data_IF_224647057532
#
_entry.id   IF_224647057532
#
_cell.length_a   1.000
_cell.length_b   1.000
_cell.length_c   1.000
_cell.angle_alpha   90.00
_cell.angle_beta   90.00
_cell.angle_gamma   90.00
#
_symmetry.space_group_name_H-M   'P 1'
#
loop_
_entity.id
_entity.type
_entity.pdbx_description
1 polymer ?
#
# COMPACT_ATOMS: atom_id res chain seq x y z
N UNK A 1 28.18 -5.59 75.27
CA UNK A 1 27.19 -5.22 74.41
C UNK A 1 27.85 -4.44 73.50
N UNK A 2 27.41 -4.56 71.87
CA UNK A 2 26.33 -5.52 71.50
C UNK A 2 26.76 -6.02 70.21
N UNK A 3 26.15 -7.50 70.06
CA UNK A 3 26.37 -8.08 68.85
C UNK A 3 24.91 -7.84 68.01
N UNK A 4 25.17 -7.27 67.17
CA UNK A 4 24.27 -7.13 66.20
C UNK A 4 24.07 -8.29 64.88
N UNK A 5 22.36 -9.09 65.25
CA UNK A 5 22.25 -10.49 64.48
C UNK A 5 21.53 -9.90 63.39
N UNK A 6 22.35 -9.86 62.43
CA UNK A 6 22.06 -9.75 60.97
C UNK A 6 21.83 -11.00 60.12
N UNK A 7 20.57 -11.39 60.34
CA UNK A 7 20.36 -13.10 59.92
C UNK A 7 20.05 -12.57 57.99
N UNK A 8 21.07 -12.90 56.97
CA UNK A 8 21.03 -12.82 56.30
C UNK A 8 19.63 -13.52 55.52
N UNK A 9 18.85 -13.25 55.07
CA UNK A 9 17.64 -14.26 54.54
C UNK A 9 18.15 -14.62 52.84
N UNK A 10 18.41 -16.18 52.76
CA UNK A 10 19.11 -16.73 51.48
C UNK A 10 17.88 -17.21 50.75
N UNK A 11 17.81 -16.16 49.59
CA UNK A 11 16.49 -16.99 48.60
C UNK A 11 17.27 -18.10 47.57
N UNK A 12 16.61 -19.03 47.81
CA UNK A 12 16.56 -20.36 47.65
C UNK A 12 15.94 -20.55 46.12
N UNK A 13 16.84 -19.88 45.12
CA UNK A 13 16.53 -20.28 43.26
C UNK A 13 16.01 -21.32 43.57
N UNK A 14 14.93 -22.18 43.47
CA UNK A 14 14.73 -23.38 42.84
C UNK A 14 15.03 -23.72 41.78
N UNK A 15 15.89 -24.52 41.22
CA UNK A 15 16.83 -24.83 39.39
C UNK A 15 15.41 -25.27 39.17
N UNK A 16 15.17 -24.73 38.00
CA UNK A 16 14.23 -25.48 36.51
C UNK A 16 15.92 -26.29 36.17
N UNK A 17 15.58 -27.84 36.56
CA UNK A 17 15.63 -29.28 35.85
C UNK A 17 15.78 -29.09 34.71
N UNK A 18 17.15 -28.41 33.86
CA UNK A 18 17.26 -28.62 32.39
C UNK A 18 17.41 -30.03 32.15
N UNK A 19 16.51 -30.79 31.49
CA UNK A 19 16.33 -32.25 30.67
C UNK A 19 17.73 -31.68 29.86
N UNK A 20 19.12 -32.72 29.96
CA UNK A 20 20.19 -32.63 29.06
C UNK A 20 19.29 -33.09 28.24
N UNK A 21 19.10 -32.24 26.61
CA UNK A 21 18.71 -32.43 25.41
C UNK A 21 19.64 -33.48 24.29
N UNK A 22 19.67 -34.37 23.99
CA UNK A 22 20.26 -35.15 23.45
C UNK A 22 20.59 -34.76 21.97
N UNK A 23 22.01 -34.64 21.59
CA UNK A 23 22.20 -34.11 20.20
C UNK A 23 21.67 -34.45 18.81
N UNK A 24 20.96 -35.66 19.49
CA UNK A 24 19.23 -36.05 18.12
C UNK A 24 18.38 -35.40 18.21
N UNK A 25 18.15 -35.41 18.57
CA UNK A 25 16.74 -34.18 19.20
C UNK A 25 17.16 -32.87 18.93
N UNK A 26 18.16 -32.53 19.22
CA UNK A 26 18.19 -31.25 18.65
C UNK A 26 18.63 -30.89 16.51
N UNK A 27 19.29 -32.24 16.67
CA UNK A 27 19.65 -32.36 14.99
C UNK A 27 18.01 -32.49 14.25
N UNK A 28 17.02 -33.58 14.45
CA UNK A 28 16.08 -33.75 13.73
C UNK A 28 14.95 -32.38 14.05
N UNK A 29 14.87 -32.02 14.92
CA UNK A 29 14.33 -30.33 15.20
C UNK A 29 14.71 -29.58 14.15
N UNK A 30 16.31 -29.24 13.87
CA UNK A 30 16.83 -28.57 13.20
C UNK A 30 16.14 -28.46 11.43
N UNK A 31 16.55 -30.34 11.53
CA UNK A 31 16.00 -31.02 9.95
C UNK A 31 14.48 -30.38 9.73
N UNK A 32 13.90 -30.58 10.88
CA UNK A 32 12.25 -30.22 10.09
C UNK A 32 11.86 -28.73 10.13
N UNK A 33 12.38 -27.94 10.76
CA UNK A 33 12.39 -26.27 10.80
C UNK A 33 13.12 -25.83 9.27
N UNK A 34 14.08 -27.03 9.14
CA UNK A 34 14.89 -26.76 7.84
C UNK A 34 13.82 -26.77 6.54
N UNK A 35 13.49 -28.27 6.46
CA UNK A 35 12.51 -28.27 5.36
C UNK A 35 11.26 -27.45 5.45
N UNK A 36 10.41 -26.98 6.44
CA UNK A 36 9.82 -26.30 6.58
C UNK A 36 9.88 -24.81 6.13
N UNK A 37 10.82 -24.13 6.20
CA UNK A 37 11.46 -22.86 6.06
C UNK A 37 12.00 -22.84 4.09
N UNK A 38 11.98 -24.21 3.85
CA UNK A 38 12.81 -24.24 2.28
C UNK A 38 11.62 -23.81 1.55
N UNK A 39 10.01 -24.63 2.17
CA UNK A 39 9.06 -24.65 1.17
C UNK A 39 8.01 -23.07 1.49
N UNK A 40 8.33 -22.52 2.53
CA UNK A 40 8.08 -20.95 3.27
C UNK A 40 8.60 -20.18 2.37
N UNK A 41 9.96 -19.94 2.42
CA UNK A 41 11.00 -18.79 1.79
C UNK A 41 10.59 -18.72 0.01
N UNK A 42 10.33 -19.28 -0.91
CA UNK A 42 10.17 -18.70 -1.91
C UNK A 42 8.23 -18.13 -1.65
N UNK A 43 7.27 -18.32 -1.36
CA UNK A 43 6.34 -17.48 -1.08
C UNK A 43 6.46 -16.30 -0.27
N UNK A 44 7.48 -16.38 0.89
CA UNK A 44 7.11 -14.99 1.72
C UNK A 44 7.33 -13.54 1.04
N UNK A 45 7.99 -13.28 -0.13
CA UNK A 45 8.25 -11.92 -0.84
C UNK A 45 7.18 -11.70 -1.01
N UNK A 46 5.99 -12.49 -1.75
CA UNK A 46 4.73 -12.36 -2.66
C UNK A 46 3.89 -11.95 -1.30
N UNK A 47 3.75 -12.49 -0.29
CA UNK A 47 2.97 -12.32 0.89
C UNK A 47 3.21 -10.50 1.47
N UNK A 48 4.31 -10.51 1.53
CA UNK A 48 5.17 -8.93 2.26
C UNK A 48 4.44 -7.95 1.31
N UNK A 49 4.53 -8.55 -0.26
CA UNK A 49 4.24 -7.22 -1.46
C UNK A 49 2.73 -7.53 -1.70
N UNK A 50 1.89 -8.40 -1.15
CA UNK A 50 0.58 -8.45 -0.84
C UNK A 50 -0.40 -7.57 0.00
N UNK A 51 0.74 -7.31 0.89
CA UNK A 51 0.53 -6.72 2.17
C UNK A 51 0.51 -5.11 1.78
N UNK A 52 1.56 -4.57 0.93
CA UNK A 52 1.76 -3.54 0.89
C UNK A 52 0.68 -2.84 -0.03
N UNK A 53 0.54 -4.22 -1.27
CA UNK A 53 -0.50 -3.84 -2.05
C UNK A 53 -1.92 -2.89 -1.36
N UNK A 54 -2.59 -3.98 -0.67
CA UNK A 54 -3.44 -3.48 0.07
C UNK A 54 -3.36 -2.33 1.02
N UNK A 55 -2.53 -1.74 0.99
CA UNK A 55 -2.04 -0.42 1.88
C UNK A 55 -2.54 0.70 0.17
N UNK A 56 -1.88 0.17 -0.89
CA UNK A 56 -1.85 1.47 -1.60
C UNK A 56 -3.93 1.03 -1.99
N UNK A 57 -4.21 0.49 -2.20
CA UNK A 57 -5.85 0.13 -2.84
C UNK A 57 -6.10 0.89 -1.31
N UNK A 58 -5.93 1.01 -0.36
CA UNK A 58 -6.74 1.78 0.66
C UNK A 58 -6.47 2.81 0.39
N UNK A 59 -5.41 3.50 0.38
CA UNK A 59 -4.75 4.77 0.10
C UNK A 59 -5.54 5.25 -1.45
N UNK A 60 -5.92 4.49 -2.95
CA UNK A 60 -6.59 4.80 -3.68
C UNK A 60 -7.65 5.29 -3.33
N UNK A 61 -8.92 4.16 -2.15
CA UNK A 61 -10.21 4.58 -1.90
C UNK A 61 -10.39 5.52 -1.00
N UNK A 62 -9.32 6.28 -0.02
CA UNK A 62 -9.14 7.60 0.27
C UNK A 62 -8.96 8.44 -0.80
N UNK A 63 -8.21 8.54 -1.88
CA UNK A 63 -7.92 9.41 -3.47
C UNK A 63 -9.49 9.52 -3.90
N UNK A 64 -10.19 8.40 -3.66
CA UNK A 64 -11.56 8.24 -4.23
C UNK A 64 -12.15 9.04 -3.65
N UNK A 65 -12.40 8.94 -2.10
CA UNK A 65 -13.31 9.85 -1.03
C UNK A 65 -12.79 11.42 -1.53
N UNK A 66 -11.45 11.54 -1.53
CA UNK A 66 -11.18 13.03 -2.02
C UNK A 66 -11.61 13.71 -3.34
N UNK A 67 -11.63 12.93 -4.01
CA UNK A 67 -12.20 13.35 -5.24
C UNK A 67 -13.50 13.76 -5.25
N UNK A 68 -13.97 12.71 -4.91
CA UNK A 68 -15.52 12.99 -4.73
C UNK A 68 -15.90 14.14 -3.76
N UNK A 69 -15.44 14.72 -2.62
CA UNK A 69 -15.18 15.80 -2.13
C UNK A 69 -14.97 16.86 -2.49
N UNK A 70 -14.10 16.78 -3.33
CA UNK A 70 -13.88 17.76 -4.14
C UNK A 70 -14.24 18.24 -5.38
N UNK A 71 -15.26 17.29 -6.12
CA UNK A 71 -15.73 17.42 -7.06
C UNK A 71 -17.37 18.64 -6.70
N UNK A 72 -17.76 17.62 -5.26
CA UNK A 72 -18.89 18.25 -4.73
C UNK A 72 -18.91 19.89 -4.26
N UNK A 73 -17.41 20.50 -3.67
CA UNK A 73 -17.64 21.87 -3.80
C UNK A 73 -17.11 22.50 -5.32
N UNK A 74 -16.78 21.60 -6.57
CA UNK A 74 -16.36 22.36 -7.29
C UNK A 74 -17.35 22.15 -9.05
N UNK A 75 -18.41 21.93 -8.73
CA UNK A 75 -19.74 22.28 -9.63
C UNK A 75 -19.31 20.88 -10.31
N UNK A 76 -19.05 19.40 -9.76
CA UNK A 76 -19.64 18.67 -10.60
C UNK A 76 -18.08 18.46 -11.45
N UNK A 77 -17.37 18.79 -11.21
CA UNK A 77 -16.02 19.16 -11.68
C UNK A 77 -14.98 18.52 -11.42
N UNK A 78 -14.08 17.54 -12.32
CA UNK A 78 -12.56 17.22 -11.61
C UNK A 78 -11.65 17.87 -11.79
N UNK A 79 -10.71 18.07 -11.21
CA UNK A 79 -9.32 18.91 -10.81
C UNK A 79 -8.92 19.15 -11.65
N UNK A 80 -8.16 20.31 -11.61
CA UNK A 80 -6.93 20.58 -13.00
C UNK A 80 -5.99 20.47 -12.06
N UNK A 81 -5.43 19.39 -12.44
CA UNK A 81 -3.88 18.75 -11.93
C UNK A 81 -3.16 18.10 -12.96
N UNK A 82 -1.77 18.09 -12.77
CA UNK A 82 -0.56 17.27 -13.43
C UNK A 82 -0.01 16.80 -12.27
N UNK A 83 0.66 15.46 -12.86
CA UNK A 83 1.57 14.85 -11.73
C UNK A 83 3.28 15.86 -12.30
N UNK A 84 3.86 16.14 -10.83
CA UNK A 84 5.39 16.51 -11.16
C UNK A 84 6.36 16.28 -11.86
N UNK A 85 6.67 16.66 -13.00
CA UNK A 85 7.79 15.84 -13.61
C UNK A 85 9.30 16.46 -12.85
N UNK A 86 9.99 15.81 -13.12
CA UNK A 86 11.35 16.13 -11.95
C UNK A 86 12.12 16.73 -13.60
N UNK A 87 11.88 16.59 -14.89
CA UNK A 87 12.19 17.30 -16.23
C UNK A 87 11.89 18.49 -16.65
N UNK A 88 10.31 18.38 -16.63
CA UNK A 88 9.80 19.83 -16.81
C UNK A 88 9.08 20.47 -16.16
N UNK A 89 9.15 21.89 -16.21
CA UNK A 89 7.77 22.66 -15.09
C UNK A 89 6.69 22.78 -15.82
N UNK A 90 6.08 22.21 -14.79
CA UNK A 90 4.23 21.86 -15.57
C UNK A 90 3.64 23.29 -15.13
N UNK A 91 2.65 23.86 -15.68
CA UNK A 91 2.12 24.51 -15.42
C UNK A 91 0.86 24.38 -14.55
N UNK A 92 0.36 23.61 -14.07
CA UNK A 92 -0.55 22.95 -13.46
C UNK A 92 0.17 22.16 -12.17
N UNK A 93 -0.60 22.66 -10.96
CA UNK A 93 0.10 21.74 -9.24
C UNK A 93 -0.40 20.25 -9.64
N UNK A 94 0.62 20.09 -8.66
CA UNK A 94 0.54 18.92 -8.42
C UNK A 94 -0.46 17.95 -7.17
N UNK A 95 -0.85 16.73 -7.30
CA UNK A 95 -2.14 16.26 -6.61
C UNK A 95 -2.17 16.72 -5.36
N UNK A 96 -0.88 16.37 -4.63
CA UNK A 96 -0.64 16.74 -3.82
C UNK A 96 -0.70 18.01 -2.95
N UNK A 97 -0.66 18.94 -4.14
CA UNK A 97 -0.98 20.52 -3.67
C UNK A 97 -2.41 20.76 -3.74
N UNK A 98 -3.37 19.82 -4.53
CA UNK A 98 -4.71 20.06 -5.25
C UNK A 98 -5.75 19.44 -4.04
N UNK A 99 -5.45 18.39 -3.94
CA UNK A 99 -6.06 17.20 -2.53
C UNK A 99 -5.69 17.66 -1.23
N UNK A 100 -5.07 18.48 -1.04
CA UNK A 100 -4.05 18.33 0.24
C UNK A 100 -5.21 19.32 1.56
N UNK A 101 -6.30 19.46 1.05
CA UNK A 101 -7.30 19.76 1.97
C UNK A 101 -8.42 18.89 2.37
N UNK A 102 -8.70 17.70 0.79
CA UNK A 102 -9.58 16.75 1.09
C UNK A 102 -8.92 15.82 1.29
N UNK A 103 -7.00 15.49 1.59
CA UNK A 103 -7.17 14.57 2.17
C UNK A 103 -6.61 14.44 3.21
N UNK A 104 -7.39 13.77 4.49
CA UNK A 104 -6.99 13.99 5.96
C UNK A 104 -5.44 13.90 6.05
N UNK A 105 -4.43 13.06 5.24
CA UNK A 105 -3.20 13.43 5.05
C UNK A 105 -2.81 13.56 3.82
N UNK A 106 -1.74 13.78 3.69
CA UNK A 106 -0.86 13.69 2.31
C UNK A 106 0.38 12.41 1.43
N UNK A 107 0.61 11.23 3.16
CA UNK A 107 0.85 11.02 2.86
C UNK A 107 0.03 9.95 2.67
N UNK A 108 -1.32 9.56 2.79
CA UNK A 108 -2.08 8.81 1.50
C UNK A 108 -1.55 8.82 -0.04
N UNK A 109 -0.93 9.50 -0.43
CA UNK A 109 0.14 10.00 -2.12
C UNK A 109 1.51 8.69 -1.76
N UNK A 110 1.66 7.94 -0.70
CA UNK A 110 2.61 7.71 -0.88
C UNK A 110 2.27 6.13 -1.25
N UNK A 111 2.86 5.61 -2.06
CA UNK A 111 2.54 3.84 -2.25
C UNK A 111 4.03 3.49 -1.19
N UNK A 112 3.65 2.39 -0.14
CA UNK A 112 4.77 2.07 0.88
C UNK A 112 5.74 1.30 -0.43
N UNK A 113 5.03 0.47 -1.53
CA UNK A 113 5.99 0.09 -2.51
C UNK A 113 6.81 0.73 -3.33
N UNK A 114 6.93 1.84 -3.34
CA UNK A 114 7.73 2.94 -4.08
C UNK A 114 9.25 2.94 -3.30
N UNK A 115 9.74 2.19 -4.47
CA UNK A 115 11.06 2.21 -4.04
C UNK A 115 12.28 2.96 -4.32
N UNK A 116 11.43 3.72 -5.66
CA UNK A 116 12.54 4.91 -6.24
C UNK A 116 12.08 6.14 -5.61
N UNK A 117 11.39 6.36 -4.42
CA UNK A 117 11.02 7.37 -3.85
C UNK A 117 10.46 8.62 -4.59
N UNK A 118 9.71 8.13 -5.17
CA UNK A 118 8.56 9.23 -6.14
C UNK A 118 7.65 10.19 -5.54
N UNK A 119 7.55 9.09 -4.43
CA UNK A 119 6.69 10.30 -3.68
C UNK A 119 7.51 11.53 -2.63
N UNK A 120 8.60 11.59 -2.53
CA UNK A 120 9.43 12.39 -1.97
C UNK A 120 10.00 13.46 -3.38
N UNK A 121 9.91 12.97 -4.33
CA UNK A 121 10.39 13.57 -5.44
C UNK A 121 9.72 14.54 -6.19
N UNK A 122 7.99 13.76 -6.10
CA UNK A 122 7.05 14.44 -7.19
C UNK A 122 6.04 14.70 -6.40
N UNK A 123 5.74 14.67 -4.81
CA UNK A 123 4.77 14.52 -4.09
C UNK A 123 3.71 13.47 -3.96
N UNK A 124 4.14 12.24 -4.97
CA UNK A 124 2.63 11.22 -5.06
C UNK A 124 3.34 10.07 -5.99
N UNK A 125 3.24 8.85 -5.15
CA UNK A 125 3.47 7.95 -5.88
C UNK A 125 2.63 7.23 -6.97
N UNK A 126 1.46 7.73 -7.55
CA UNK A 126 0.83 7.73 -7.90
C UNK A 126 0.22 9.10 -8.93
N UNK A 127 -0.26 8.54 -10.12
CA UNK A 127 -0.48 9.14 -11.33
C UNK A 127 -1.47 9.84 -11.31
N UNK A 128 -1.96 11.56 -11.99
CA UNK A 128 -3.50 11.60 -11.90
C UNK A 128 -3.63 11.66 -13.45
N UNK A 129 -4.32 11.07 -14.25
CA UNK A 129 -5.11 11.17 -15.28
C UNK A 129 -5.21 12.14 -16.01
N UNK A 130 -4.43 13.40 -16.24
CA UNK A 130 -4.71 14.68 -16.39
C UNK A 130 -5.35 14.72 -17.89
N UNK A 131 -5.92 13.71 -18.70
CA UNK A 131 -7.22 13.78 -19.87
C UNK A 131 -8.48 13.86 -19.42
N UNK A 132 -8.50 14.49 -17.98
CA UNK A 132 -10.05 14.11 -17.78
C UNK A 132 -9.74 15.55 -16.92
N UNK A 133 -9.04 16.71 -16.84
CA UNK A 133 -8.73 17.60 -15.59
C UNK A 133 -10.22 18.72 -16.32
N UNK A 134 -10.91 18.95 -15.49
CA UNK A 134 -12.25 19.97 -15.37
C UNK A 134 -13.37 18.64 -16.14
N UNK A 135 -13.11 18.24 -16.82
CA UNK A 135 -14.53 17.23 -17.08
C UNK A 135 -15.64 17.39 -16.06
N UNK A 136 -16.46 17.34 -16.49
CA UNK A 136 -17.83 16.35 -15.57
C UNK A 136 -17.84 15.24 -14.91
N UNK A 137 -17.97 15.24 -13.76
CA UNK A 137 -17.64 13.77 -13.04
C UNK A 137 -18.96 12.70 -13.95
N UNK A 138 -20.08 13.36 -14.11
CA UNK A 138 -21.00 12.40 -14.50
C UNK A 138 -21.01 11.64 -16.28
N UNK A 139 -20.50 13.05 -16.76
CA UNK A 139 -19.94 12.83 -17.83
C UNK A 139 -19.03 12.77 -18.44
N UNK A 140 -17.89 12.02 -18.83
CA UNK A 140 -16.37 12.21 -18.61
C UNK A 140 -15.94 11.89 -20.22
N UNK A 141 -15.47 13.08 -20.70
CA UNK A 141 -14.86 12.61 -22.01
C UNK A 141 -13.55 12.84 -22.22
N UNK A 142 -12.84 11.86 -22.94
CA UNK A 142 -11.19 12.15 -23.43
C UNK A 142 -11.04 12.13 -24.91
N UNK A 143 -10.15 12.91 -25.13
CA UNK A 143 -10.07 13.27 -26.66
C UNK A 143 -11.27 13.45 -27.71
N UNK A 144 -12.21 13.67 -27.33
CA UNK A 144 -13.78 14.01 -27.98
C UNK A 144 -14.84 12.80 -28.15
N UNK A 145 -14.39 11.82 -27.22
CA UNK A 145 -14.96 10.50 -27.00
C UNK A 145 -15.22 10.53 -25.67
N UNK A 146 -17.26 9.90 -25.78
CA UNK A 146 -17.90 10.39 -24.53
C UNK A 146 -17.51 8.50 -23.91
N UNK A 147 -16.77 8.21 -22.37
CA UNK A 147 -16.51 6.88 -21.83
C UNK A 147 -17.45 6.68 -20.94
N UNK A 148 -17.66 5.35 -20.64
CA UNK A 148 -18.24 4.79 -19.32
C UNK A 148 -17.15 5.15 -18.13
N UNK A 149 -17.55 5.19 -17.19
CA UNK A 149 -16.79 5.71 -15.85
C UNK A 149 -15.91 4.72 -15.26
N UNK A 150 -16.53 2.99 -15.42
CA UNK A 150 -16.03 1.85 -15.68
C UNK A 150 -14.52 1.68 -16.17
N UNK A 151 -14.35 2.61 -17.32
CA UNK A 151 -13.22 2.17 -18.48
C UNK A 151 -12.62 3.03 -18.50
N UNK A 152 -12.45 4.46 -17.73
CA UNK A 152 -11.04 5.02 -17.40
C UNK A 152 -10.43 5.29 -16.23
N UNK A 153 -9.17 5.22 -15.85
CA UNK A 153 -8.97 5.43 -14.32
C UNK A 153 -8.78 6.95 -14.26
N UNK A 154 -9.00 7.12 -12.87
CA UNK A 154 -8.85 8.91 -12.85
C UNK A 154 -7.11 8.55 -12.26
N UNK A 155 -6.60 7.28 -11.56
CA UNK A 155 -5.41 7.50 -11.12
C UNK A 155 -5.14 6.57 -10.81
N UNK A 156 -3.68 6.24 -10.60
CA UNK A 156 -2.83 4.51 -11.27
C UNK A 156 -1.89 4.62 -10.10
N UNK A 157 -0.95 3.43 -10.05
CA UNK A 157 0.76 3.93 -9.47
C UNK A 157 0.91 4.59 -10.42
N UNK A 158 2.55 4.78 -10.63
CA UNK A 158 3.00 5.83 -11.01
C UNK A 158 3.94 4.68 -11.82
N UNK A 159 4.16 3.71 -11.25
CA UNK A 159 4.78 2.50 -11.83
C UNK A 159 4.01 1.11 -11.61
N UNK A 160 4.96 0.03 -12.21
CA UNK A 160 4.25 -1.36 -11.64
C UNK A 160 5.12 -1.72 -10.71
N UNK A 161 5.11 -0.86 -9.23
CA UNK A 161 5.51 -1.11 -7.51
C UNK A 161 5.63 -2.75 -7.16
N UNK A 162 3.80 -3.25 -7.77
CA UNK A 162 3.41 -4.04 -7.61
C UNK A 162 3.55 -5.79 -8.29
N UNK A 163 4.73 -5.98 -9.08
CA UNK A 163 5.00 -7.01 -10.21
C UNK A 163 5.27 -8.31 -9.78
N UNK A 164 5.61 -8.63 -8.25
CA UNK A 164 5.37 -9.36 -7.46
C UNK A 164 4.37 -10.38 -7.15
N UNK A 165 3.27 -9.74 -7.04
CA UNK A 165 2.01 -10.18 -7.07
C UNK A 165 1.44 -10.95 -8.43
N UNK A 166 1.69 -11.23 -9.49
CA UNK A 166 1.74 -11.72 -10.57
C UNK A 166 1.73 -10.87 -12.12
N UNK A 167 1.84 -11.61 -12.81
CA UNK A 167 1.44 -10.79 -14.25
C UNK A 167 0.46 -10.15 -14.52
N UNK A 168 0.32 -8.91 -14.82
CA UNK A 168 -1.10 -7.62 -14.83
C UNK A 168 -1.55 -7.23 -13.50
N UNK A 169 -1.02 -7.73 -12.37
CA UNK A 169 -1.19 -7.03 -11.15
C UNK A 169 -0.25 -6.44 -10.36
N UNK A 170 0.68 -5.87 -11.33
CA UNK A 170 2.04 -4.79 -11.20
C UNK A 170 1.44 -3.57 -10.56
N UNK A 171 0.30 -2.69 -11.11
CA UNK A 171 -0.60 -1.51 -10.98
C UNK A 171 -1.80 -1.45 -10.69
N UNK A 172 -2.02 -0.54 -9.71
CA UNK A 172 -3.25 -0.65 -8.70
C UNK A 172 -4.23 0.77 -9.79
N UNK A 173 -5.44 0.63 -10.07
CA UNK A 173 -5.61 1.44 -10.78
C UNK A 173 -7.73 1.85 -9.60
N UNK A 174 -7.24 3.16 -9.71
CA UNK A 174 -8.99 3.79 -9.30
C UNK A 174 -9.62 4.69 -11.14
N UNK A 175 -10.88 3.98 -10.51
CA UNK A 175 -11.53 4.25 -11.99
C UNK A 175 -12.62 5.16 -11.49
N UNK A 176 -13.49 5.89 -12.21
CA UNK A 176 -14.69 7.34 -11.80
C UNK A 176 -15.93 6.52 -10.85
N UNK A 177 -15.96 5.53 -10.98
CA UNK A 177 -17.13 4.71 -10.65
C UNK A 177 -16.89 4.78 -8.57
N UNK A 178 -15.64 5.14 -8.79
CA UNK A 178 -14.58 4.54 -6.99
C UNK A 178 -14.34 3.25 -7.28
N UNK A 179 -14.48 2.46 -8.15
CA UNK A 179 -13.83 0.76 -8.25
C UNK A 179 -12.38 0.84 -8.07
N UNK A 180 -11.76 0.26 -7.41
CA UNK A 180 -10.07 -0.17 -7.88
C UNK A 180 -9.98 -1.15 -8.77
N UNK A 181 -9.19 -1.44 -9.66
CA UNK A 181 -8.39 -2.56 -10.06
C UNK A 181 -7.68 -3.27 -9.05
N UNK A 182 -8.19 -4.47 -9.07
CA UNK A 182 -7.26 -5.68 -8.44
C UNK A 182 -7.59 -5.36 -6.60
N UNK A 183 -8.40 -4.73 -5.86
CA UNK A 183 -9.22 -4.45 -4.91
C UNK A 183 -9.45 -6.15 -4.30
N UNK A 184 -9.68 -7.04 -5.37
CA UNK A 184 -10.82 -8.08 -4.81
C UNK A 184 -9.93 -9.45 -4.81
N UNK A 185 -8.70 -9.50 -5.09
CA UNK A 185 -7.61 -10.10 -5.45
C UNK A 185 -7.70 -10.98 -3.58
N UNK A 186 -8.73 -10.79 -2.77
CA UNK A 186 -8.05 -11.72 -1.52
C UNK A 186 -9.65 -11.92 -1.45
N UNK A 187 -10.87 -11.91 -2.34
CA UNK A 187 -11.40 -12.60 -2.34
C UNK A 187 -12.01 -13.44 -3.24
N UNK A 188 -11.41 -15.26 -3.18
CA UNK A 188 -11.19 -15.89 -4.16
C UNK A 188 -12.11 -16.06 -5.54
N UNK A 189 -11.59 -16.59 -6.80
CA UNK A 189 -11.88 -17.19 -7.69
C UNK A 189 -13.26 -16.20 -8.46
N UNK A 190 -13.07 -15.27 -8.83
CA UNK A 190 -14.16 -14.62 -10.15
C UNK A 190 -13.01 -14.54 -11.24
N UNK A 191 -13.02 -15.03 -11.53
CA UNK A 191 -12.47 -14.99 -13.62
C UNK A 191 -13.73 -14.15 -14.08
N UNK A 192 -13.66 -12.63 -14.16
CA UNK A 192 -14.63 -11.88 -15.42
C UNK A 192 -14.20 -12.22 -16.96
N UNK A 193 -15.41 -13.23 -17.51
CA UNK A 193 -15.27 -13.19 -18.65
C UNK A 193 -14.72 -12.47 -19.86
#
# INVERSE_FOLDING_TARGET
MYHLSSRGLYIRISGFGFRAFTLIEMLVVIAIIGLLAAMLLPTFGRIKESGRATSCLSNLHQMGTALQLYVQENNNRLPNMRDKSLTVTNDLPSPDMVLSNHLGNVNVLRCPSDREQLFEQTGSSYSWNSLLNGEDADHLSALGMRFDPHQIPLMFDKEAFHKLRGNDKGVNFLYADGHIKNLLAIQGTVQSP
#
